data_IF_932585019465
#
_entry.id   IF_932585019465
#
_cell.length_a   1.000
_cell.length_b   1.000
_cell.length_c   1.000
_cell.angle_alpha   90.00
_cell.angle_beta   90.00
_cell.angle_gamma   90.00
#
_symmetry.space_group_name_H-M   'P 1'
#
loop_
_entity.id
_entity.type
_entity.pdbx_description
1 polymer ?
#
# COMPACT_ATOMS: atom_id res chain seq x y z
N UNK A 1 -13.23 13.39 2.98
CA UNK A 1 -12.33 13.10 1.32
C UNK A 1 -11.88 11.62 1.47
N UNK A 2 -11.74 11.15 0.37
CA UNK A 2 -11.19 9.84 0.12
C UNK A 2 -10.32 10.02 -1.05
N UNK A 3 -8.81 10.37 -0.52
CA UNK A 3 -7.65 9.97 -1.19
C UNK A 3 -6.79 9.43 -1.59
N UNK A 4 -6.69 8.78 -2.69
CA UNK A 4 -5.93 7.58 -3.39
C UNK A 4 -4.42 7.91 -3.73
N UNK A 5 -3.92 7.49 -3.48
CA UNK A 5 -2.76 7.30 -3.54
C UNK A 5 -1.81 6.34 -4.56
N UNK A 6 -1.68 6.29 -5.84
CA UNK A 6 -1.02 5.60 -6.43
C UNK A 6 0.39 5.98 -6.76
N UNK A 7 1.33 4.95 -6.44
CA UNK A 7 3.24 5.21 -7.08
C UNK A 7 3.32 4.60 -7.89
N UNK A 8 3.78 4.73 -9.25
CA UNK A 8 4.34 5.02 -10.03
C UNK A 8 5.42 4.47 -10.19
N UNK A 9 6.31 3.56 -10.79
CA UNK A 9 7.62 3.25 -11.31
C UNK A 9 8.04 2.71 -12.60
N UNK A 10 8.39 3.38 -12.98
CA UNK A 10 8.62 3.37 -15.10
C UNK A 10 7.74 3.27 -15.83
N UNK A 11 6.75 3.51 -15.22
CA UNK A 11 5.37 3.45 -16.37
C UNK A 11 4.96 4.46 -16.19
N UNK A 12 3.67 5.11 -17.98
CA UNK A 12 3.03 6.13 -17.98
C UNK A 12 1.94 5.76 -17.07
N UNK A 13 1.79 7.03 -16.56
CA UNK A 13 -0.06 7.28 -15.69
C UNK A 13 -0.58 7.03 -16.62
N UNK A 14 -0.84 7.24 -17.84
CA UNK A 14 -2.23 6.66 -18.65
C UNK A 14 -2.02 5.05 -18.97
N UNK A 15 -1.51 4.53 -19.06
CA UNK A 15 -0.89 3.20 -19.10
C UNK A 15 -1.46 2.62 -17.63
N UNK A 16 -1.27 2.78 -16.34
CA UNK A 16 -1.84 2.41 -15.02
C UNK A 16 -3.09 2.94 -14.84
N UNK A 17 -3.47 4.14 -15.40
CA UNK A 17 -5.13 5.11 -14.93
C UNK A 17 -6.16 3.87 -15.97
N UNK A 18 -5.57 3.75 -17.13
CA UNK A 18 -6.48 2.87 -18.23
C UNK A 18 -6.75 1.95 -17.74
N UNK A 19 -5.93 0.97 -17.81
CA UNK A 19 -5.79 -0.18 -17.18
C UNK A 19 -5.93 -0.87 -15.88
N UNK A 20 -6.34 -0.24 -14.69
CA UNK A 20 -6.75 -0.34 -13.73
C UNK A 20 -7.58 0.18 -12.95
N UNK A 21 -7.89 -0.24 -11.99
CA UNK A 21 -9.00 0.42 -10.88
C UNK A 21 -8.82 1.95 -10.77
N UNK A 22 -8.37 2.76 -10.94
CA UNK A 22 -8.15 3.85 -10.81
C UNK A 22 -9.05 4.97 -11.93
N UNK A 23 -9.03 3.94 -13.16
CA UNK A 23 -10.21 4.42 -14.27
C UNK A 23 -11.97 4.29 -13.56
N UNK A 24 -11.42 3.31 -12.53
CA UNK A 24 -13.08 3.12 -11.70
C UNK A 24 -13.36 4.15 -10.95
N UNK A 25 -12.19 4.62 -10.16
CA UNK A 25 -12.53 5.70 -8.94
C UNK A 25 -12.76 6.86 -10.32
N UNK A 26 -12.30 6.83 -11.11
CA UNK A 26 -12.65 8.30 -11.99
C UNK A 26 -13.92 8.56 -12.68
N UNK A 27 -14.51 7.34 -12.75
CA UNK A 27 -15.83 6.92 -13.88
C UNK A 27 -17.02 7.43 -13.07
N UNK A 28 -16.42 6.83 -12.00
CA UNK A 28 -18.32 6.58 -10.99
C UNK A 28 -18.38 7.55 -10.03
N UNK A 29 -17.24 7.95 -9.20
CA UNK A 29 -17.71 8.93 -7.74
C UNK A 29 -17.49 10.77 -8.48
N UNK A 30 -17.15 11.04 -9.06
CA UNK A 30 -17.60 12.39 -9.55
C UNK A 30 -16.78 13.22 -8.28
N UNK A 31 -15.69 14.45 -9.41
CA UNK A 31 -14.57 14.81 -9.09
C UNK A 31 -14.80 15.32 -6.96
N UNK A 32 -15.43 15.94 -7.05
CA UNK A 32 -16.00 16.17 -4.98
C UNK A 32 -15.82 15.61 -4.32
N UNK A 33 -15.98 14.00 -4.52
CA UNK A 33 -15.52 12.99 -3.43
C UNK A 33 -14.34 12.67 -2.97
N UNK A 34 -13.43 12.47 -4.19
CA UNK A 34 -12.41 12.10 -3.92
C UNK A 34 -11.75 12.79 -4.97
N UNK A 35 -9.54 12.14 -4.25
CA UNK A 35 -8.48 12.96 -5.28
C UNK A 35 -7.43 12.11 -4.94
N UNK A 36 -7.51 11.77 -6.63
CA UNK A 36 -6.58 10.73 -7.04
C UNK A 36 -4.79 11.82 -7.13
N UNK A 37 -3.97 11.25 -6.02
CA UNK A 37 -2.67 11.32 -6.04
C UNK A 37 -1.82 10.18 -6.79
N UNK A 38 -1.06 10.89 -7.75
CA UNK A 38 0.25 9.93 -8.46
C UNK A 38 1.18 10.58 -8.28
N UNK A 39 2.00 9.60 -7.17
CA UNK A 39 3.44 9.63 -7.27
C UNK A 39 4.27 9.52 -8.16
N UNK A 40 4.85 9.88 -9.04
CA UNK A 40 6.08 9.02 -9.67
C UNK A 40 7.66 9.22 -9.33
N UNK A 41 7.73 7.91 -9.30
CA UNK A 41 8.73 7.55 -8.48
C UNK A 41 10.29 6.69 -9.81
N UNK A 42 9.71 7.20 -10.45
CA UNK A 42 10.52 6.78 -12.25
C UNK A 42 11.71 7.16 -12.06
N UNK A 43 12.96 6.44 -12.51
CA UNK A 43 14.32 7.12 -12.38
C UNK A 43 14.32 7.23 -13.86
N UNK A 44 13.22 7.17 -14.78
CA UNK A 44 13.42 7.68 -16.09
C UNK A 44 12.43 8.63 -16.66
N UNK A 45 12.97 9.82 -17.39
CA UNK A 45 11.86 10.13 -18.20
C UNK A 45 11.04 9.68 -19.55
N UNK A 46 9.48 8.80 -18.90
CA UNK A 46 9.03 8.61 -19.72
C UNK A 46 8.18 9.21 -20.76
N UNK A 47 7.90 10.46 -20.59
CA UNK A 47 7.29 11.74 -21.78
C UNK A 47 8.05 12.28 -22.06
N UNK A 48 7.85 12.18 -24.33
CA UNK A 48 9.20 12.73 -24.87
C UNK A 48 8.65 14.45 -24.99
N UNK A 49 7.09 14.22 -24.68
CA UNK A 49 6.20 15.54 -24.57
C UNK A 49 5.55 15.95 -23.20
N UNK A 50 5.72 16.79 -22.29
CA UNK A 50 4.99 17.14 -21.35
C UNK A 50 4.12 17.59 -21.57
N UNK A 51 3.30 17.99 -22.41
CA UNK A 51 2.25 18.27 -23.00
C UNK A 51 0.99 17.20 -22.95
N UNK A 52 1.14 15.67 -23.25
CA UNK A 52 0.69 14.91 -23.51
C UNK A 52 0.51 14.52 -21.79
N UNK A 53 1.62 14.81 -20.63
CA UNK A 53 1.30 14.16 -19.60
C UNK A 53 0.20 15.56 -18.65
N UNK A 54 0.30 16.87 -19.00
CA UNK A 54 -0.39 17.76 -18.52
C UNK A 54 -1.57 17.81 -18.95
N UNK A 55 -1.96 17.59 -20.07
CA UNK A 55 -3.23 17.41 -20.61
C UNK A 55 -4.31 16.32 -20.17
N UNK A 56 -3.56 14.70 -19.63
CA UNK A 56 -4.11 13.78 -18.97
C UNK A 56 -4.49 14.24 -17.48
N UNK A 57 -3.24 15.53 -16.82
CA UNK A 57 -3.60 15.21 -15.12
C UNK A 57 -4.75 16.15 -15.00
N UNK A 58 -5.17 17.04 -16.04
CA UNK A 58 -5.95 18.44 -15.94
C UNK A 58 -7.17 17.82 -16.52
N UNK A 59 -7.21 16.59 -17.32
CA UNK A 59 -8.42 16.48 -18.03
C UNK A 59 -9.08 15.26 -16.58
N UNK A 60 -8.43 14.74 -16.18
CA UNK A 60 -8.78 14.15 -14.90
C UNK A 60 -8.73 14.13 -13.82
N UNK A 61 -8.16 15.87 -13.57
CA UNK A 61 -8.23 16.38 -12.16
C UNK A 61 -7.75 15.65 -11.21
N UNK A 62 -6.22 14.82 -12.15
CA UNK A 62 -5.43 13.72 -10.75
C UNK A 62 -4.19 14.79 -10.24
N UNK A 63 -3.65 14.38 -8.89
CA UNK A 63 -2.61 15.45 -8.15
C UNK A 63 -1.05 14.68 -8.87
N UNK A 64 -0.50 15.12 -9.74
CA UNK A 64 0.72 14.61 -10.25
C UNK A 64 1.96 15.43 -9.68
N UNK A 65 2.75 13.80 -8.53
CA UNK A 65 4.17 14.73 -7.98
C UNK A 65 5.12 13.59 -8.34
N UNK A 66 5.92 14.55 -8.92
CA UNK A 66 6.93 14.16 -9.71
C UNK A 66 8.23 13.86 -9.08
N UNK A 67 9.07 12.69 -8.74
CA UNK A 67 10.06 12.76 -8.09
C UNK A 67 11.63 13.02 -8.37
N UNK A 68 12.87 13.36 -8.22
CA UNK A 68 13.50 13.51 -9.32
C UNK A 68 14.46 11.95 -9.65
N UNK A 69 14.09 11.13 -8.86
CA UNK A 69 14.50 10.17 -8.59
C UNK A 69 13.85 9.10 -7.82
N UNK A 70 13.91 8.03 -8.16
CA UNK A 70 13.36 6.79 -6.84
C UNK A 70 13.91 6.74 -5.67
N UNK A 71 13.33 7.20 -4.98
CA UNK A 71 13.34 8.08 -3.47
C UNK A 71 12.94 6.09 -2.48
N UNK A 72 12.24 5.49 -2.96
CA UNK A 72 12.01 4.08 -2.58
C UNK A 72 10.03 4.61 -1.90
N UNK A 73 9.24 3.58 -1.86
CA UNK A 73 7.84 3.39 -1.72
C UNK A 73 7.45 4.35 -0.20
N UNK A 74 8.49 4.06 0.48
CA UNK A 74 7.86 5.03 1.67
C UNK A 74 8.00 6.44 1.73
N UNK A 75 8.96 7.07 0.71
CA UNK A 75 9.24 8.49 0.75
C UNK A 75 7.99 9.04 -0.39
N UNK A 76 7.81 7.89 -1.40
CA UNK A 76 6.43 8.40 -2.06
C UNK A 76 5.38 8.79 -1.50
N UNK A 77 5.08 7.43 -0.88
CA UNK A 77 3.96 7.36 0.11
C UNK A 77 3.92 8.45 1.16
N UNK A 78 4.81 8.94 1.65
CA UNK A 78 4.97 10.38 2.73
C UNK A 78 4.48 11.95 1.64
N UNK A 79 5.09 11.94 0.45
CA UNK A 79 4.63 12.80 -0.39
C UNK A 79 3.54 12.77 -0.53
N UNK A 80 2.71 11.49 -0.90
CA UNK A 80 1.13 11.74 -1.01
C UNK A 80 0.39 12.01 0.28
N UNK A 81 1.31 11.89 1.46
CA UNK A 81 0.38 12.35 2.83
C UNK A 81 0.40 13.44 2.91
N UNK A 82 1.52 14.23 2.95
CA UNK A 82 2.03 15.39 2.78
C UNK A 82 0.97 16.42 2.51
N UNK A 83 0.14 16.34 0.79
CA UNK A 83 -0.33 16.63 0.05
C UNK A 83 -1.86 16.39 0.32
N UNK A 84 -2.11 15.22 1.33
CA UNK A 84 -3.80 14.73 1.66
C UNK A 84 -3.85 15.83 2.57
N UNK A 85 -2.83 15.85 3.92
CA UNK A 85 -2.83 16.69 5.04
C UNK A 85 -2.83 18.01 5.00
N UNK A 86 -2.28 18.75 3.85
CA UNK A 86 -2.65 19.96 3.58
C UNK A 86 -3.54 20.30 2.43
N UNK A 87 -4.34 19.45 1.56
CA UNK A 87 -5.74 20.10 1.10
C UNK A 87 -7.01 19.56 2.11
N UNK A 88 -6.58 18.05 2.86
CA UNK A 88 -7.68 18.04 4.11
C UNK A 88 -8.00 19.12 4.94
N UNK A 89 -9.58 19.54 5.25
CA UNK A 89 -10.11 20.09 6.12
C UNK A 89 -10.38 19.57 7.16
N UNK A 90 -10.63 18.68 7.12
CA UNK A 90 -11.06 17.43 8.20
C UNK A 90 -10.47 16.18 8.65
N UNK A 91 -9.36 15.96 8.83
CA UNK A 91 -7.99 14.94 8.69
C UNK A 91 -9.08 13.86 9.48
N UNK A 92 -9.68 14.27 10.57
CA UNK A 92 -10.64 13.15 11.61
C UNK A 92 -11.41 12.24 10.47
N UNK A 93 -11.92 12.85 9.21
CA UNK A 93 -12.85 12.01 8.82
C UNK A 93 -12.40 12.03 7.50
N UNK A 94 -11.38 12.11 6.67
CA UNK A 94 -10.63 12.12 5.80
C UNK A 94 -9.80 10.96 5.48
N UNK A 95 -9.77 9.71 4.36
CA UNK A 95 -9.24 8.73 4.08
C UNK A 95 -7.59 9.16 3.17
N UNK A 96 -6.87 8.55 3.31
CA UNK A 96 -5.90 8.21 2.19
C UNK A 96 -6.39 6.38 1.99
N UNK A 97 -6.22 6.15 0.69
CA UNK A 97 -5.54 4.84 0.11
C UNK A 97 -5.03 4.41 -0.23
N UNK A 98 -4.46 3.34 -0.01
CA UNK A 98 -2.99 3.08 -1.13
C UNK A 98 -3.47 2.22 -1.98
N UNK A 99 -2.64 2.65 -3.22
CA UNK A 99 -2.84 1.71 -4.39
C UNK A 99 -1.31 1.31 -4.95
N UNK A 100 -1.08 0.11 -5.43
CA UNK A 100 0.13 -0.26 -6.15
C UNK A 100 -0.41 0.38 -7.88
N UNK A 101 0.89 0.03 -8.26
CA UNK A 101 0.35 0.76 -10.04
C UNK A 101 0.21 -0.86 -10.21
N UNK A 102 -0.19 -1.82 -10.21
CA UNK A 102 -0.49 -2.92 -10.45
C UNK A 102 -1.74 -3.79 -9.98
N UNK A 103 -2.06 -2.91 -8.66
CA UNK A 103 -3.54 -3.93 -8.35
C UNK A 103 -4.83 -3.04 -9.10
N UNK A 104 -5.68 -4.70 -9.34
CA UNK A 104 -6.81 -4.54 -9.83
C UNK A 104 -7.75 -4.18 -8.81
N UNK A 105 -8.46 -3.07 -8.28
CA UNK A 105 -9.48 -3.02 -7.21
C UNK A 105 -11.10 -3.00 -8.56
N UNK A 106 -11.85 -3.84 -7.37
CA UNK A 106 -13.06 -4.36 -8.25
C UNK A 106 -14.15 -3.10 -7.89
N UNK A 107 -14.98 -3.17 -8.69
CA UNK A 107 -15.94 -1.75 -8.90
C UNK A 107 -16.48 -1.86 -6.89
N UNK A 108 -17.02 -3.24 -6.59
CA UNK A 108 -17.69 -3.83 -5.18
C UNK A 108 -16.44 -3.06 -3.94
N UNK A 109 -15.30 -3.31 -4.28
CA UNK A 109 -14.16 -3.03 -3.20
C UNK A 109 -14.33 -1.40 -2.85
N UNK A 110 -14.64 -0.75 -4.38
CA UNK A 110 -14.56 1.22 -4.43
C UNK A 110 -15.73 1.11 -3.54
N UNK A 111 -16.89 0.85 -3.28
CA UNK A 111 -18.05 0.78 -3.61
C UNK A 111 -17.69 0.69 -1.49
N UNK A 112 -17.66 -0.75 -1.31
CA UNK A 112 -17.76 -0.20 0.25
C UNK A 112 -16.25 0.03 0.92
N UNK A 113 -15.68 0.93 0.76
CA UNK A 113 -14.72 1.37 1.21
C UNK A 113 -15.21 2.75 0.94
N UNK A 114 -16.44 3.18 -0.06
CA UNK A 114 -17.14 4.88 0.07
C UNK A 114 -17.84 5.08 1.12
N UNK A 115 -18.64 3.40 1.33
CA UNK A 115 -19.94 2.67 2.77
C UNK A 115 -19.61 3.37 3.51
N UNK A 116 -18.40 2.76 4.03
CA UNK A 116 -17.42 2.45 4.92
C UNK A 116 -17.03 3.97 5.88
N UNK A 117 -16.05 4.65 4.63
CA UNK A 117 -15.52 5.81 5.19
C UNK A 117 -16.32 6.95 5.42
N UNK A 118 -17.39 6.97 4.65
CA UNK A 118 -18.52 7.91 5.12
C UNK A 118 -19.27 7.66 6.59
N UNK A 119 -19.30 6.53 6.89
CA UNK A 119 -20.22 6.27 8.30
C UNK A 119 -19.59 7.05 9.22
N UNK A 120 -20.73 7.74 10.13
CA UNK A 120 -20.10 8.60 10.82
C UNK A 120 -19.50 7.70 12.61
N UNK A 121 -20.30 6.40 12.32
CA UNK A 121 -20.33 5.71 13.76
C UNK A 121 -18.88 4.83 13.72
N UNK A 122 -18.05 4.75 12.07
CA UNK A 122 -16.59 4.25 12.08
C UNK A 122 -15.47 5.06 12.99
N UNK A 123 -15.27 6.68 13.14
CA UNK A 123 -15.15 7.55 13.83
C UNK A 123 -15.13 7.06 15.65
N UNK A 124 -16.35 6.77 15.83
CA UNK A 124 -17.00 6.69 16.74
C UNK A 124 -16.57 5.41 17.35
N UNK A 125 -16.33 4.27 16.71
CA UNK A 125 -15.97 3.16 16.61
C UNK A 125 -14.24 2.97 17.24
N UNK A 126 -13.67 3.92 16.92
CA UNK A 126 -12.16 3.87 17.13
C UNK A 126 -11.72 3.29 15.29
N UNK A 127 -12.01 3.27 14.38
CA UNK A 127 -11.54 2.96 13.34
C UNK A 127 -10.92 3.61 12.51
N UNK A 128 -9.69 3.45 12.65
CA UNK A 128 -8.19 3.87 11.78
C UNK A 128 -7.98 3.51 10.77
N UNK A 129 -8.29 1.98 10.13
CA UNK A 129 -7.76 1.58 8.95
C UNK A 129 -8.61 0.40 8.34
N UNK A 130 -9.06 0.63 6.92
CA UNK A 130 -9.86 0.12 6.44
C UNK A 130 -9.75 -0.98 5.39
N UNK A 131 -10.13 -2.28 5.28
CA UNK A 131 -9.63 -3.35 4.43
C UNK A 131 -10.19 -4.14 3.66
N UNK A 132 -10.00 -4.77 3.15
CA UNK A 132 -10.70 -6.33 2.36
C UNK A 132 -9.46 -7.05 2.28
N UNK A 133 -10.37 -7.94 2.11
CA UNK A 133 -9.88 -9.45 1.60
C UNK A 133 -8.82 -9.43 0.40
N UNK A 134 -7.54 -9.73 0.85
CA UNK A 134 -6.31 -9.74 -0.26
C UNK A 134 -6.21 -11.58 -0.68
N UNK A 135 -6.31 -12.04 -2.15
CA UNK A 135 -6.05 -13.20 -2.66
C UNK A 135 -5.12 -12.98 -3.71
N UNK A 136 -4.35 -14.12 -3.73
CA UNK A 136 -3.54 -14.49 -4.80
C UNK A 136 -4.43 -15.70 -5.69
N UNK A 137 -4.52 -15.99 -6.71
CA UNK A 137 -4.73 -17.45 -7.20
C UNK A 137 -5.40 -17.97 -6.44
N UNK A 138 -6.43 -17.29 -5.81
CA UNK A 138 -7.99 -17.82 -4.74
C UNK A 138 -6.75 -18.55 -3.28
N UNK A 139 -6.13 -18.21 -3.36
CA UNK A 139 -4.98 -18.17 -1.90
C UNK A 139 -5.57 -17.05 -1.24
N UNK A 140 -6.22 -16.67 0.10
CA UNK A 140 -5.75 -15.87 0.91
C UNK A 140 -4.74 -15.13 2.04
N UNK A 141 -3.97 -13.92 1.25
CA UNK A 141 -2.79 -13.39 1.36
C UNK A 141 -2.55 -12.23 2.16
N UNK A 142 -3.71 -11.38 2.36
CA UNK A 142 -4.24 -10.26 3.50
C UNK A 142 -5.58 -10.29 3.73
N UNK A 143 -5.99 -9.86 5.14
CA UNK A 143 -5.30 -9.11 6.89
C UNK A 143 -5.01 -10.42 6.73
N UNK A 144 -4.09 -10.42 8.00
CA UNK A 144 -2.86 -11.10 8.89
C UNK A 144 -3.39 -11.31 10.13
N UNK A 145 -3.16 -12.11 11.01
CA UNK A 145 -3.18 -12.27 12.81
C UNK A 145 -1.56 -11.71 12.48
N UNK A 146 -1.51 -11.01 13.85
CA UNK A 146 -0.25 -10.15 13.99
C UNK A 146 0.63 -11.24 14.52
N UNK A 147 1.51 -10.94 14.28
CA UNK A 147 3.37 -12.16 14.64
C UNK A 147 3.52 -13.63 13.96
N UNK A 148 2.95 -13.91 12.63
CA UNK A 148 3.55 -15.07 12.20
C UNK A 148 4.68 -14.66 10.97
N UNK A 149 5.83 -14.44 11.05
CA UNK A 149 6.41 -14.72 9.85
C UNK A 149 6.48 -15.90 9.56
N UNK A 150 5.91 -16.56 9.56
CA UNK A 150 5.32 -17.73 9.01
C UNK A 150 3.95 -17.71 8.11
N UNK A 151 3.86 -16.76 7.13
CA UNK A 151 2.54 -17.35 6.13
C UNK A 151 2.07 -18.23 6.37
N UNK A 152 0.72 -18.93 6.90
CA UNK A 152 0.27 -19.79 7.07
C UNK A 152 -1.48 -19.52 6.60
N UNK A 153 -1.83 -20.14 5.76
CA UNK A 153 -3.43 -20.10 5.44
C UNK A 153 -4.45 -19.74 6.59
N UNK A 154 -3.49 -20.79 7.82
CA UNK A 154 -4.93 -20.36 8.98
C UNK A 154 -4.48 -19.12 9.81
N UNK A 155 -3.56 -18.46 9.54
CA UNK A 155 -4.06 -16.60 10.12
C UNK A 155 -4.41 -15.88 9.21
N UNK A 156 -4.71 -16.17 8.13
CA UNK A 156 -5.57 -15.03 7.50
C UNK A 156 -6.88 -14.56 7.85
N UNK A 157 -6.82 -13.51 7.91
CA UNK A 157 -8.43 -13.17 8.27
C UNK A 157 -9.72 -13.24 6.50
N UNK A 158 -10.62 -13.70 6.98
CA UNK A 158 -11.50 -14.31 5.70
C UNK A 158 -12.86 -13.81 6.24
N UNK A 159 -13.21 -13.56 7.06
CA UNK A 159 -14.69 -12.51 7.43
C UNK A 159 -14.65 -10.80 7.48
N UNK A 160 -15.00 -10.68 7.39
CA UNK A 160 -15.57 -9.10 7.52
C UNK A 160 -15.41 -9.17 9.02
N UNK A 161 -15.29 -7.39 10.03
CA UNK A 161 -15.54 -7.37 10.92
C UNK A 161 -14.23 -6.50 10.99
N UNK A 162 -14.19 -5.78 12.88
CA UNK A 162 -13.28 -4.99 13.84
C UNK A 162 -12.66 -5.56 14.41
N UNK A 163 -11.57 -5.43 13.85
CA UNK A 163 -10.19 -6.25 14.53
C UNK A 163 -9.13 -5.57 14.85
N UNK A 164 -7.96 -5.40 16.18
CA UNK A 164 -7.64 -4.94 16.58
C UNK A 164 -6.32 -5.55 16.58
N UNK A 165 -6.28 -6.74 16.17
CA UNK A 165 -4.62 -7.33 16.05
C UNK A 165 -3.99 -8.03 14.90
N UNK A 166 -4.71 -7.05 13.48
CA UNK A 166 -4.48 -7.41 12.42
C UNK A 166 -3.06 -7.02 11.80
N UNK A 167 -2.55 -7.27 10.78
CA UNK A 167 -1.88 -6.87 10.08
C UNK A 167 -2.23 -6.91 8.51
N UNK A 168 -2.08 -6.11 7.54
CA UNK A 168 -2.39 -6.09 6.44
C UNK A 168 -1.04 -5.34 5.47
N UNK A 169 -1.60 -5.72 3.68
CA UNK A 169 -0.81 -5.01 2.83
C UNK A 169 -0.95 -3.47 2.65
N UNK A 170 -0.72 -2.62 1.95
CA UNK A 170 -0.89 -1.36 1.83
C UNK A 170 -1.50 -1.51 0.62
N UNK A 171 -1.80 -2.39 -0.31
CA UNK A 171 -2.79 -2.50 -1.33
C UNK A 171 -4.12 -2.47 -1.20
N UNK A 172 -4.84 -1.28 -1.51
CA UNK A 172 -6.18 -1.00 -0.95
C UNK A 172 -6.57 -0.57 0.44
N UNK A 173 -5.60 -0.75 1.40
CA UNK A 173 -5.83 0.23 2.46
C UNK A 173 -5.81 1.51 2.52
N UNK A 174 -6.76 1.80 3.32
CA UNK A 174 -6.77 2.90 3.45
C UNK A 174 -7.52 3.54 5.44
N UNK A 175 -6.22 4.41 5.61
CA UNK A 175 -6.04 4.60 6.70
C UNK A 175 -6.64 6.45 7.13
N UNK A 176 -7.00 6.67 8.29
CA UNK A 176 -7.62 7.94 8.67
C UNK A 176 -6.43 9.29 8.77
N UNK A 177 -6.65 9.91 8.20
CA UNK A 177 -5.38 11.01 7.99
C UNK A 177 -4.49 11.69 9.46
N UNK A 178 -5.89 12.09 10.15
CA UNK A 178 -5.03 12.16 11.63
C UNK A 178 -4.57 10.92 12.53
N UNK A 179 -4.75 9.87 12.04
CA UNK A 179 -4.39 8.59 12.47
C UNK A 179 -2.28 8.78 12.11
N UNK A 180 -2.62 8.75 10.42
CA UNK A 180 -1.15 8.77 9.72
C UNK A 180 -0.49 10.12 10.07
N UNK A 181 -1.08 11.22 10.85
CA UNK A 181 -0.13 12.44 11.10
C UNK A 181 0.29 12.41 12.34
N UNK A 182 -0.51 11.82 13.52
CA UNK A 182 0.30 11.01 14.49
C UNK A 182 1.16 10.07 14.82
N UNK A 183 1.19 9.24 14.11
CA UNK A 183 2.52 8.63 14.08
C UNK A 183 3.57 8.89 13.18
N UNK A 184 3.72 9.78 12.51
CA UNK A 184 4.36 10.52 11.88
C UNK A 184 4.80 10.04 10.43
N UNK A 185 3.30 9.28 9.72
CA UNK A 185 3.76 9.05 8.31
C UNK A 185 4.30 7.65 8.54
N UNK A 186 4.90 7.43 7.20
CA UNK A 186 5.64 5.86 6.73
C UNK A 186 7.27 5.92 6.95
N UNK A 187 7.88 5.15 7.62
CA UNK A 187 9.13 4.90 8.06
C UNK A 187 10.13 5.41 6.89
N UNK A 188 10.62 6.03 6.68
CA UNK A 188 11.44 6.45 5.37
C UNK A 188 12.51 5.91 5.22
N UNK A 189 13.39 5.15 6.04
CA UNK A 189 14.76 4.04 6.10
C UNK A 189 14.29 2.91 5.31
N UNK A 190 13.20 2.76 5.00
CA UNK A 190 12.64 1.65 4.40
C UNK A 190 12.23 1.91 3.12
N UNK A 191 13.08 1.15 1.98
CA UNK A 191 12.70 1.33 0.53
C UNK A 191 11.55 1.17 -0.02
N UNK A 192 11.34 -0.81 0.04
CA UNK A 192 10.11 -0.93 -0.94
C UNK A 192 9.37 -2.02 0.40
N UNK A 193 9.90 -3.05 0.99
CA UNK A 193 9.70 -4.26 1.83
C UNK A 193 9.35 -3.41 3.28
N UNK A 194 8.23 -4.24 3.90
CA UNK A 194 8.05 -3.86 5.51
C UNK A 194 7.67 -2.91 5.97
N UNK A 195 6.70 -2.29 4.65
CA UNK A 195 6.69 -0.71 4.76
C UNK A 195 5.15 -0.48 5.60
N UNK A 196 4.67 -1.20 5.01
CA UNK A 196 3.40 -1.52 5.51
C UNK A 196 3.25 -2.10 7.26
N UNK A 197 4.08 -3.51 7.38
CA UNK A 197 4.05 -3.70 8.59
C UNK A 197 4.96 -2.84 9.86
N UNK A 198 5.61 -2.04 9.42
CA UNK A 198 6.32 -1.19 10.28
C UNK A 198 4.98 -0.06 10.61
N UNK A 199 4.40 0.15 9.73
CA UNK A 199 3.76 1.62 9.71
C UNK A 199 2.48 1.10 10.22
N UNK A 200 1.48 -0.42 10.79
CA UNK A 200 0.78 -0.68 11.38
C UNK A 200 0.83 -1.12 12.86
N UNK A 201 2.75 -1.47 13.04
CA UNK A 201 3.16 -1.84 14.25
C UNK A 201 3.28 -0.57 15.04
N UNK A 202 3.64 1.25 14.74
CA UNK A 202 3.32 2.22 14.46
C UNK A 202 1.99 3.09 15.19
N UNK A 203 1.09 2.56 14.04
CA UNK A 203 -0.27 2.44 14.62
C UNK A 203 -0.65 1.97 15.89
N UNK A 204 -0.44 0.23 16.38
CA UNK A 204 -0.42 -0.22 17.17
C UNK A 204 0.08 0.42 18.49
N UNK A 205 1.38 1.17 18.48
CA UNK A 205 1.80 1.45 19.77
C UNK A 205 1.25 3.13 19.73
N UNK A 206 0.65 3.61 19.26
CA UNK A 206 -0.63 4.80 19.68
C UNK A 206 -2.08 4.09 19.76
N UNK A 207 -2.12 3.20 19.83
CA UNK A 207 -3.60 2.81 20.03
C UNK A 207 -4.41 2.98 18.90
N UNK A 208 -4.02 2.99 17.80
CA UNK A 208 -4.49 3.37 16.60
C UNK A 208 -5.15 2.14 15.44
N UNK A 209 -4.72 0.87 15.88
CA UNK A 209 -4.29 -0.16 15.01
C UNK A 209 -5.79 -0.92 14.71
N UNK A 210 -7.14 -0.06 15.53
CA UNK A 210 -8.40 -0.65 14.68
C UNK A 210 -8.81 -1.11 13.43
N UNK A 211 -8.81 -1.91 13.19
CA UNK A 211 -8.97 -1.97 11.70
C UNK A 211 -10.62 -2.66 11.08
N UNK A 212 -11.07 -2.04 10.25
CA UNK A 212 -12.35 -2.64 9.61
C UNK A 212 -12.21 -3.54 8.13
N UNK A 213 -12.31 -4.91 8.49
CA UNK A 213 -12.46 -5.82 7.41
C UNK A 213 -13.48 -5.62 6.33
N UNK A 214 -13.34 -4.78 5.32
CA UNK A 214 -14.74 -5.20 4.52
C UNK A 214 -14.90 -6.34 3.68
N UNK A 215 -16.07 -6.52 2.95
CA UNK A 215 -16.77 -7.93 2.43
C UNK A 215 -16.56 -7.85 1.00
N UNK A 216 -15.19 -7.33 0.98
CA UNK A 216 -15.20 -7.41 -0.56
C UNK A 216 -13.51 -7.64 -0.88
N UNK A 217 -13.18 -7.89 -1.82
CA UNK A 217 -12.08 -8.99 -2.22
C UNK A 217 -11.06 -8.33 -3.20
N UNK A 218 -9.92 -8.12 -3.44
CA UNK A 218 -9.07 -7.89 -4.63
C UNK A 218 -7.71 -8.92 -4.73
N UNK A 219 -7.67 -9.28 -6.19
CA UNK A 219 -6.81 -10.21 -6.68
C UNK A 219 -5.92 -9.65 -6.78
N UNK A 220 -4.29 -9.97 -6.34
CA UNK A 220 -2.99 -9.10 -6.53
C UNK A 220 -2.16 -10.10 -6.97
N UNK A 221 -1.24 -9.70 -8.21
CA UNK A 221 -0.19 -10.56 -8.29
C UNK A 221 1.07 -10.35 -8.01
N UNK A 222 1.60 -11.45 -6.92
CA UNK A 222 2.79 -10.83 -6.59
C UNK A 222 4.31 -11.42 -6.87
N UNK A 223 4.88 -10.11 -7.45
CA UNK A 223 6.01 -10.37 -8.01
C UNK A 223 7.13 -11.60 -7.62
N UNK A 224 6.93 -12.19 -6.59
CA UNK A 224 7.76 -13.18 -5.79
C UNK A 224 7.14 -14.68 -6.05
N UNK A 225 6.08 -14.73 -7.21
CA UNK A 225 5.83 -15.67 -7.71
C UNK A 225 6.05 -16.31 -9.39
N UNK A 226 6.56 -14.97 -9.80
CA UNK A 226 6.74 -14.89 -11.11
C UNK A 226 7.88 -15.61 -11.34
N UNK A 227 8.70 -16.34 -12.43
CA UNK A 227 9.70 -16.35 -12.77
C UNK A 227 10.69 -14.98 -12.89
N UNK A 228 11.74 -15.21 -12.06
CA UNK A 228 12.81 -13.75 -12.55
C UNK A 228 14.07 -13.93 -13.16
N UNK A 229 14.99 -13.26 -13.78
CA UNK A 229 16.10 -13.92 -13.88
C UNK A 229 17.09 -13.50 -12.62
N UNK A 230 18.32 -14.39 -12.42
CA UNK A 230 19.42 -14.53 -11.03
C UNK A 230 19.74 -13.16 -10.57
N UNK A 231 20.05 -12.44 -11.55
CA UNK A 231 20.33 -11.19 -11.49
C UNK A 231 18.90 -10.01 -11.11
N UNK A 232 18.07 -9.96 -11.27
CA UNK A 232 16.97 -9.57 -11.07
C UNK A 232 16.64 -9.55 -8.86
N UNK A 233 16.41 -11.51 -9.37
CA UNK A 233 15.87 -11.74 -8.03
C UNK A 233 17.41 -11.55 -6.53
N UNK A 234 18.65 -11.63 -7.11
CA UNK A 234 19.42 -11.02 -6.18
C UNK A 234 19.62 -9.79 -5.65
N UNK A 235 19.07 -8.59 -6.86
CA UNK A 235 19.11 -7.34 -6.52
C UNK A 235 17.86 -7.41 -5.78
N UNK A 236 16.80 -7.25 -5.69
CA UNK A 236 15.40 -7.75 -5.11
C UNK A 236 15.95 -7.93 -3.73
N UNK A 237 16.21 -9.19 -3.82
CA UNK A 237 17.05 -9.73 -2.58
C UNK A 237 17.65 -9.35 -1.71
N UNK A 238 18.97 -8.26 -1.82
CA UNK A 238 19.54 -7.48 -1.58
C UNK A 238 18.53 -5.77 -0.89
N UNK A 239 17.80 -5.34 -1.27
CA UNK A 239 16.71 -4.40 -0.93
C UNK A 239 16.01 -5.39 0.24
N UNK A 240 14.94 -6.36 -0.22
CA UNK A 240 14.29 -6.83 1.04
C UNK A 240 15.25 -7.28 2.02
N UNK A 241 16.19 -7.66 2.33
CA UNK A 241 17.74 -7.94 3.40
C UNK A 241 17.59 -6.43 4.21
N UNK A 242 18.45 -5.40 3.67
CA UNK A 242 18.30 -3.88 4.08
C UNK A 242 16.56 -3.73 5.25
N UNK A 243 15.72 -3.66 4.51
CA UNK A 243 14.36 -3.82 5.07
C UNK A 243 13.79 -4.33 5.75
N UNK A 244 14.14 -5.46 5.62
CA UNK A 244 13.54 -6.78 6.69
C UNK A 244 14.43 -6.57 8.32
N UNK A 245 16.01 -6.41 7.75
CA UNK A 245 16.72 -5.94 8.86
C UNK A 245 16.40 -5.02 10.04
N UNK A 246 16.35 -3.86 8.88
CA UNK A 246 15.40 -2.46 9.65
C UNK A 246 14.52 -2.67 10.27
N UNK A 247 13.37 -3.24 9.89
CA UNK A 247 12.34 -3.63 10.26
C UNK A 247 12.14 -4.47 11.69
N UNK A 248 13.23 -5.21 12.08
CA UNK A 248 13.27 -5.98 13.09
C UNK A 248 13.72 -5.02 13.98
N UNK A 249 14.87 -4.08 13.84
CA UNK A 249 15.24 -3.04 14.88
C UNK A 249 14.17 -2.28 15.00
N UNK A 250 13.69 -1.86 14.39
CA UNK A 250 12.24 -0.57 14.75
C UNK A 250 11.55 -1.60 15.68
N UNK A 251 11.15 -2.69 15.59
CA UNK A 251 10.20 -3.36 16.11
C UNK A 251 10.58 -4.16 17.40
N UNK A 252 11.83 -4.18 18.02
CA UNK A 252 12.49 -4.42 18.74
C UNK A 252 12.71 -6.12 18.66
N UNK A 253 12.65 -6.71 17.47
CA UNK A 253 12.56 -8.00 16.93
C UNK A 253 14.30 -8.53 17.00
N UNK A 254 14.02 -9.98 17.73
CA UNK A 254 15.60 -10.66 17.59
C UNK A 254 16.53 -10.19 16.29
N UNK A 255 17.71 -9.76 16.69
CA UNK A 255 18.22 -10.16 15.33
C UNK A 255 19.18 -11.73 14.64
N UNK A 256 18.89 -12.32 15.69
CA UNK A 256 19.20 -13.76 15.52
C UNK A 256 18.25 -14.57 14.53
N UNK A 257 16.91 -14.07 15.16
CA UNK A 257 16.12 -14.42 14.32
C UNK A 257 15.45 -13.54 12.55
N UNK A 258 16.14 -12.55 12.63
CA UNK A 258 15.81 -12.27 11.26
C UNK A 258 16.79 -12.83 10.52
N UNK A 259 18.16 -12.75 11.13
CA UNK A 259 19.25 -13.39 10.19
C UNK A 259 18.84 -15.07 10.05
N UNK A 260 18.24 -15.63 10.43
CA UNK A 260 17.58 -17.14 10.11
C UNK A 260 16.89 -17.24 9.11
N UNK A 261 15.93 -15.81 9.40
CA UNK A 261 14.61 -15.66 8.40
C UNK A 261 15.22 -15.69 6.92
N UNK A 262 16.32 -14.84 6.96
CA UNK A 262 17.20 -13.99 5.28
C UNK A 262 18.08 -15.34 5.06
N UNK A 263 18.50 -15.95 5.75
CA UNK A 263 19.34 -17.18 5.18
C UNK A 263 17.91 -18.10 4.42
N UNK A 264 16.74 -18.59 5.25
CA UNK A 264 16.07 -19.34 5.03
C UNK A 264 15.89 -19.07 3.77
N UNK A 265 15.35 -17.03 3.07
CA UNK A 265 14.71 -16.89 2.36
C UNK A 265 15.82 -16.64 0.82
N UNK A 266 17.09 -16.93 1.45
CA UNK A 266 18.38 -16.70 0.34
C UNK A 266 18.17 -18.53 -0.39
N UNK A 267 18.18 -19.24 0.74
CA UNK A 267 18.37 -20.53 0.01
C UNK A 267 17.24 -20.35 -0.88
N UNK A 268 15.58 -20.79 -0.30
CA UNK A 268 14.34 -20.56 -1.56
C UNK A 268 14.79 -20.09 -2.52
N UNK A 269 15.27 -18.66 -2.58
CA UNK A 269 15.28 -18.04 -3.53
C UNK A 269 16.90 -18.71 -4.71
N UNK A 270 17.54 -19.07 -4.40
CA UNK A 270 18.68 -19.83 -5.17
C UNK A 270 17.97 -21.10 -5.39
N UNK A 271 17.54 -21.97 -4.77
CA UNK A 271 16.80 -22.80 -5.13
C UNK A 271 15.67 -23.24 -6.30
N UNK A 272 14.75 -22.15 -6.42
CA UNK A 272 13.63 -21.51 -7.76
C UNK A 272 14.50 -21.26 -8.76
N UNK A 273 15.87 -20.69 -8.69
CA UNK A 273 16.43 -19.79 -9.71
C UNK A 273 17.47 -21.02 -10.12
N UNK A 274 17.49 -22.03 -9.87
CA UNK A 274 18.36 -23.43 -10.32
C UNK A 274 17.96 -24.42 -11.28
N UNK A 275 16.68 -23.98 -11.33
CA UNK A 275 15.64 -24.72 -12.33
C UNK A 275 14.88 -23.55 -13.30
#
# INVERSE_FOLDING_TARGET
>A
MLYVAIVIYNKKISDVLSKYSAKRLLEKHGEKKTRIIVVDNSDKRLYVDDSELTDFVATHGIVYIKNEKNLGLSKAYNKAVEYALHDSRNPKFDFLMLLDDDTDITYDYIREIYKEYKAPSRVNDGVNVITGLIESGGVPMSPVRRFTFNYKKSNCINKPGIYDDIMCISSGMAVRLDAIEKVGGFEESLFLDMIDYTFLYNLSRHDLNRMLVINARIEQSFSGRQKQSRRVAQRRYKIYKKDFMRYCELTGKNKWYGRLHLLKRKVAMEMKNRK
#
